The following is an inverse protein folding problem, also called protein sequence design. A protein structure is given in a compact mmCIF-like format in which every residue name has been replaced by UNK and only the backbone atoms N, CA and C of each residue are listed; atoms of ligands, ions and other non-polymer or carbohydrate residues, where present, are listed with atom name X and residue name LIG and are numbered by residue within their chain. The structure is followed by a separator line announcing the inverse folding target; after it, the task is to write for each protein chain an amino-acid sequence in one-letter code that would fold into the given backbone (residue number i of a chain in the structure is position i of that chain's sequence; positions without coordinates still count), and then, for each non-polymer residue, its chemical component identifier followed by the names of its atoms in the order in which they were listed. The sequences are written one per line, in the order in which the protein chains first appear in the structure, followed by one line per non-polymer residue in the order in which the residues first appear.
data_IF_026094140191
#
_entry.id   IF_026094140191
#
_cell.length_a   1.000
_cell.length_b   1.000
_cell.length_c   1.000
_cell.angle_alpha   90.00
_cell.angle_beta   90.00
_cell.angle_gamma   90.00
#
_symmetry.space_group_name_H-M   'P 1'
#
loop_
_entity.id
_entity.type
_entity.pdbx_description
1 polymer ?
#
# COMPACT_ATOMS: atom_id res chain seq x y z
N UNK A 1 -30.45 90.74 40.63
CA UNK A 1 -29.35 90.42 41.85
C UNK A 1 -28.87 89.32 41.14
N UNK A 2 -27.04 88.88 41.92
CA UNK A 2 -26.47 87.85 41.53
C UNK A 2 -26.59 86.64 41.76
N UNK A 3 -26.91 85.44 41.05
CA UNK A 3 -25.86 84.26 41.22
C UNK A 3 -24.75 83.82 40.86
N UNK A 4 -23.96 83.48 40.79
CA UNK A 4 -22.59 82.82 40.74
C UNK A 4 -23.03 81.47 40.87
N UNK A 5 -22.21 80.65 39.35
CA UNK A 5 -21.92 79.04 38.95
C UNK A 5 -20.77 78.96 38.32
N UNK A 6 -19.70 78.42 39.46
CA UNK A 6 -18.28 78.40 39.01
C UNK A 6 -18.37 77.10 37.83
N UNK A 7 -17.36 77.63 36.49
CA UNK A 7 -16.59 76.45 35.87
C UNK A 7 -16.77 75.40 36.45
N UNK A 8 -16.92 74.52 35.73
CA UNK A 8 -16.01 72.84 35.02
C UNK A 8 -14.92 72.99 33.93
N UNK A 9 -13.56 72.94 34.94
CA UNK A 9 -12.34 72.65 33.86
C UNK A 9 -12.92 70.87 33.63
N UNK A 10 -12.64 70.81 32.12
CA UNK A 10 -12.61 69.93 31.75
C UNK A 10 -11.72 69.06 32.08
N UNK A 11 -11.34 68.64 32.90
CA UNK A 11 -10.13 67.57 33.51
C UNK A 11 -9.83 66.76 32.27
N UNK A 12 -8.29 67.22 31.97
CA UNK A 12 -7.64 66.93 31.19
C UNK A 12 -7.24 65.20 31.72
N UNK A 13 -7.74 63.89 30.78
CA UNK A 13 -7.58 62.89 31.21
C UNK A 13 -5.55 62.89 31.93
N UNK A 14 -5.82 62.42 33.14
CA UNK A 14 -4.28 62.13 33.56
C UNK A 14 -3.38 61.70 33.06
N UNK A 15 -2.57 62.13 32.68
CA UNK A 15 -1.38 61.75 31.58
C UNK A 15 -0.78 60.19 32.07
N UNK A 16 -0.68 60.13 32.99
CA UNK A 16 -0.72 58.70 33.24
C UNK A 16 -1.31 57.52 33.52
N UNK A 17 -2.70 57.91 32.98
CA UNK A 17 -4.27 57.10 32.50
C UNK A 17 -3.81 56.57 31.21
N UNK A 18 -3.88 57.76 30.50
CA UNK A 18 -3.64 57.86 28.87
C UNK A 18 -2.55 56.90 28.44
N UNK A 19 -1.50 57.26 29.48
CA UNK A 19 -0.11 56.16 29.34
C UNK A 19 -0.07 54.88 29.20
N UNK A 20 -0.79 54.64 30.32
CA UNK A 20 -1.09 53.11 30.53
C UNK A 20 -2.08 52.41 30.18
N UNK A 21 -2.77 53.44 29.33
CA UNK A 21 -3.99 52.93 28.16
C UNK A 21 -3.57 52.23 27.06
N UNK A 22 -2.48 53.57 26.70
CA UNK A 22 -2.00 52.96 25.49
C UNK A 22 -0.49 52.06 25.47
N UNK A 23 -0.17 51.87 26.41
CA UNK A 23 0.82 50.58 26.83
C UNK A 23 -0.16 49.14 26.44
N UNK A 24 -1.25 49.54 27.72
CA UNK A 24 -1.99 48.17 27.44
C UNK A 24 -2.84 47.64 25.94
N UNK A 25 -3.38 48.91 24.96
CA UNK A 25 -4.06 48.39 23.82
C UNK A 25 -1.88 47.84 22.91
N UNK A 26 -0.77 48.76 22.73
CA UNK A 26 -0.18 48.32 22.45
C UNK A 26 0.41 46.68 22.76
N UNK A 27 0.24 46.64 24.31
CA UNK A 27 0.79 44.78 24.47
C UNK A 27 -0.24 43.92 24.20
N UNK A 28 -1.54 44.40 24.22
CA UNK A 28 -2.48 43.49 23.55
C UNK A 28 -2.32 43.63 21.76
N UNK A 29 -2.06 44.35 21.13
CA UNK A 29 -1.70 44.29 19.62
C UNK A 29 -0.47 43.09 19.41
N UNK A 30 0.66 43.21 20.34
CA UNK A 30 1.69 42.49 20.53
C UNK A 30 2.02 41.36 20.87
N UNK A 31 0.80 40.91 21.47
CA UNK A 31 0.20 39.34 22.32
C UNK A 31 -0.46 38.86 21.23
N UNK A 32 -1.90 39.17 20.81
CA UNK A 32 -2.47 38.61 18.81
C UNK A 32 -1.80 39.00 18.04
N UNK A 33 -0.42 39.94 17.33
CA UNK A 33 0.66 39.35 16.55
C UNK A 33 1.37 38.14 16.58
N UNK A 34 1.81 38.13 17.91
CA UNK A 34 2.24 36.78 18.28
C UNK A 34 1.83 35.68 18.53
N UNK A 35 0.54 35.62 18.96
CA UNK A 35 -0.58 34.27 18.53
C UNK A 35 -0.84 33.75 17.19
N UNK A 36 -0.86 35.03 16.43
CA UNK A 36 -1.25 35.05 15.10
C UNK A 36 -0.18 34.18 14.05
N UNK A 37 1.30 34.80 14.48
CA UNK A 37 2.33 34.06 14.16
C UNK A 37 2.64 32.80 14.30
N UNK A 38 2.70 32.66 16.14
CA UNK A 38 2.72 31.28 16.45
C UNK A 38 1.64 30.28 16.12
N UNK A 39 0.44 30.61 15.73
CA UNK A 39 -0.67 29.65 14.92
C UNK A 39 -0.40 29.12 13.37
N UNK A 40 0.47 30.29 12.87
CA UNK A 40 0.97 30.21 11.35
C UNK A 40 2.24 29.37 11.11
N UNK A 41 3.14 29.45 12.58
CA UNK A 41 4.24 28.35 11.97
C UNK A 41 4.02 27.18 13.06
N UNK A 42 3.39 26.88 13.90
CA UNK A 42 3.39 26.13 15.01
C UNK A 42 3.20 25.03 14.31
N UNK A 43 2.07 24.93 13.13
CA UNK A 43 2.05 23.91 12.08
C UNK A 43 3.86 22.95 11.14
N UNK A 44 3.99 24.68 10.79
CA UNK A 44 5.13 24.17 9.97
C UNK A 44 5.95 23.16 10.86
N UNK A 45 6.17 24.01 12.10
CA UNK A 45 7.63 23.81 13.01
C UNK A 45 7.34 22.03 13.18
N UNK A 46 6.08 22.10 13.62
CA UNK A 46 5.41 20.69 14.42
C UNK A 46 6.07 19.36 12.86
N UNK A 47 5.37 20.07 11.84
CA UNK A 47 5.72 18.66 10.59
C UNK A 47 7.25 18.41 9.90
N UNK A 48 8.06 19.92 10.16
CA UNK A 48 9.44 19.87 9.51
C UNK A 48 10.30 18.72 9.65
N UNK A 49 10.65 18.50 11.06
CA UNK A 49 11.07 17.19 12.01
C UNK A 49 10.75 15.75 11.02
N UNK A 50 9.39 15.99 11.04
CA UNK A 50 9.00 14.54 9.93
C UNK A 50 9.39 14.29 9.05
N UNK A 51 9.22 15.91 8.33
CA UNK A 51 9.17 15.92 7.15
C UNK A 51 10.84 15.91 6.29
N UNK A 52 11.69 16.51 7.10
CA UNK A 52 12.84 16.02 6.91
C UNK A 52 14.22 14.59 7.67
N UNK A 53 13.35 13.90 8.37
CA UNK A 53 13.43 12.77 8.93
C UNK A 53 13.14 11.86 7.02
N UNK A 54 12.04 12.57 6.93
CA UNK A 54 11.35 11.59 5.71
C UNK A 54 12.20 11.79 4.15
N UNK A 55 12.64 12.91 4.33
CA UNK A 55 13.28 13.04 2.85
C UNK A 55 14.94 12.84 3.24
N UNK A 56 15.39 13.10 4.13
CA UNK A 56 17.11 12.10 4.40
C UNK A 56 16.81 10.58 4.36
N UNK A 57 16.04 9.96 5.23
CA UNK A 57 16.11 8.51 5.56
C UNK A 57 14.96 8.08 4.00
N UNK A 58 14.47 8.68 3.95
CA UNK A 58 13.43 7.67 2.60
C UNK A 58 14.29 8.08 0.98
N UNK A 59 14.22 9.34 0.61
CA UNK A 59 14.64 10.26 -0.53
C UNK A 59 16.12 10.02 -0.47
N UNK A 60 16.63 9.96 0.40
CA UNK A 60 18.61 9.81 -0.02
C UNK A 60 18.80 8.81 -0.05
N UNK A 61 17.70 7.40 0.68
CA UNK A 61 18.48 6.67 0.56
C UNK A 61 17.96 5.57 -1.12
N UNK A 62 16.36 6.42 -1.42
CA UNK A 62 16.32 6.13 -3.06
C UNK A 62 17.79 6.25 -3.90
N UNK A 63 17.71 7.81 -3.49
CA UNK A 63 18.77 8.63 -4.41
C UNK A 63 20.31 7.57 -4.40
N UNK A 64 20.27 7.55 -2.83
CA UNK A 64 22.15 6.86 -3.17
C UNK A 64 21.86 5.61 -3.54
N UNK A 65 20.62 4.15 -3.75
CA UNK A 65 21.04 3.65 -4.31
C UNK A 65 20.86 3.81 -5.80
N UNK A 66 20.14 4.25 -6.44
CA UNK A 66 20.03 4.85 -7.92
C UNK A 66 21.62 5.05 -8.13
N UNK A 67 22.36 5.98 -7.46
CA UNK A 67 23.89 6.45 -7.78
C UNK A 67 24.43 4.78 -7.94
N UNK A 68 24.39 4.15 -6.43
CA UNK A 68 25.21 2.53 -6.30
C UNK A 68 24.85 2.05 -7.67
N UNK A 69 23.60 1.77 -8.26
CA UNK A 69 23.27 1.09 -9.41
C UNK A 69 23.95 1.44 -10.95
N UNK A 70 24.78 2.33 -10.69
CA UNK A 70 25.30 2.96 -11.85
C UNK A 70 26.85 3.33 -11.63
N UNK A 71 27.44 2.26 -10.35
CA UNK A 71 28.72 2.02 -10.04
C UNK A 71 29.04 1.21 -9.99
N UNK A 72 30.84 0.73 -10.09
CA UNK A 72 31.26 -0.67 -10.12
C UNK A 72 31.56 -1.01 -8.29
N UNK A 73 30.37 -1.59 -7.61
CA UNK A 73 30.17 -1.85 -6.52
C UNK A 73 30.07 -3.08 -6.50
N UNK A 74 31.29 -3.86 -5.40
CA UNK A 74 30.73 -5.24 -5.60
C UNK A 74 30.69 -5.31 -4.10
N UNK A 75 31.82 -5.94 -3.47
CA UNK A 75 31.45 -6.67 -1.56
C UNK A 75 31.45 -5.00 -0.74
N UNK A 76 32.16 -3.87 -1.23
CA UNK A 76 32.19 -2.52 -0.44
C UNK A 76 31.27 -1.70 -1.80
N UNK A 77 31.07 -0.94 -1.28
CA UNK A 77 30.62 0.52 -2.30
C UNK A 77 31.70 0.70 -2.64
N UNK A 78 32.05 1.44 -3.82
CA UNK A 78 33.19 1.58 -4.61
C UNK A 78 31.76 2.39 -5.32
N UNK A 79 32.38 3.59 -5.48
CA UNK A 79 31.85 5.35 -5.99
C UNK A 79 32.10 5.86 -7.03
N UNK A 80 33.06 4.69 -8.37
CA UNK A 80 33.32 4.71 -9.68
C UNK A 80 32.04 4.47 -10.47
N UNK A 81 32.11 5.69 -10.61
CA UNK A 81 30.57 5.31 -12.23
C UNK A 81 31.45 4.51 -13.34
N UNK A 82 30.61 3.78 -13.21
CA UNK A 82 30.43 2.49 -14.87
C UNK A 82 29.49 2.76 -16.03
N UNK A 83 28.35 3.41 -15.70
CA UNK A 83 27.28 3.96 -16.31
C UNK A 83 26.37 2.70 -16.24
N UNK A 84 25.59 1.99 -17.95
CA UNK A 84 24.58 1.42 -17.37
C UNK A 84 25.15 -0.05 -17.56
N UNK A 85 26.56 -0.31 -17.10
CA UNK A 85 26.82 -1.28 -17.13
C UNK A 85 26.24 -2.80 -16.08
N UNK A 86 25.78 -2.39 -14.81
CA UNK A 86 25.18 -3.41 -13.74
C UNK A 86 23.90 -3.60 -14.69
N UNK A 87 23.17 -2.42 -15.43
CA UNK A 87 21.78 -2.87 -15.80
C UNK A 87 21.57 -3.65 -16.75
N UNK A 88 23.07 -4.09 -17.75
CA UNK A 88 23.34 -4.69 -19.07
C UNK A 88 23.72 -6.28 -18.44
N UNK A 89 24.65 -6.06 -17.35
CA UNK A 89 24.91 -7.29 -16.10
C UNK A 89 23.57 -7.85 -15.74
N UNK A 90 22.55 -7.56 -15.21
CA UNK A 90 21.45 -7.58 -14.85
C UNK A 90 20.17 -8.03 -15.28
N UNK A 91 20.22 -7.75 -16.55
CA UNK A 91 19.52 -8.20 -18.27
C UNK A 91 20.33 -9.04 -18.71
N UNK A 92 21.53 -9.54 -18.71
CA UNK A 92 22.13 -10.82 -19.34
C UNK A 92 22.06 -11.74 -18.21
N UNK A 93 21.80 -11.71 -16.99
CA UNK A 93 21.54 -13.01 -15.99
C UNK A 93 20.39 -14.35 -16.12
N UNK A 94 20.16 -14.53 -16.30
CA UNK A 94 18.91 -15.93 -17.04
C UNK A 94 18.31 -15.53 -15.61
N UNK A 95 18.69 -15.72 -14.23
CA UNK A 95 18.39 -16.03 -13.48
C UNK A 95 17.25 -14.43 -13.17
N UNK A 96 17.55 -13.34 -13.31
CA UNK A 96 16.82 -11.87 -13.27
C UNK A 96 15.38 -12.43 -14.34
N UNK A 97 15.46 -12.93 -15.65
CA UNK A 97 14.34 -13.16 -16.84
C UNK A 97 13.12 -14.42 -16.18
N UNK A 98 13.85 -15.17 -14.98
CA UNK A 98 13.13 -16.04 -14.27
C UNK A 98 12.54 -15.25 -13.33
N UNK A 99 13.24 -14.74 -12.77
CA UNK A 99 12.33 -13.53 -11.72
C UNK A 99 11.25 -12.44 -12.02
N UNK A 100 11.50 -12.23 -13.46
CA UNK A 100 10.82 -10.84 -13.45
C UNK A 100 9.56 -11.97 -14.58
N UNK A 101 9.93 -13.21 -15.32
CA UNK A 101 9.00 -14.00 -15.74
C UNK A 101 7.70 -13.99 -14.09
N UNK A 102 8.01 -14.57 -13.22
CA UNK A 102 7.07 -15.08 -11.76
C UNK A 102 6.91 -14.32 -10.88
N UNK A 103 7.47 -13.25 -11.26
CA UNK A 103 6.89 -11.48 -10.74
C UNK A 103 5.33 -11.48 -11.57
N UNK A 104 5.58 -11.36 -12.99
CA UNK A 104 4.55 -11.43 -14.01
C UNK A 104 3.39 -12.27 -13.43
N UNK A 105 3.34 -13.60 -13.82
CA UNK A 105 2.84 -14.50 -13.09
C UNK A 105 2.11 -14.53 -12.17
N UNK A 106 3.38 -13.96 -10.89
CA UNK A 106 2.60 -13.78 -9.52
C UNK A 106 1.42 -12.70 -9.39
N UNK A 107 1.86 -11.72 -9.92
CA UNK A 107 1.40 -10.34 -9.68
C UNK A 107 -0.15 -10.58 -10.20
N UNK A 108 -0.15 -11.29 -11.83
CA UNK A 108 -1.38 -10.76 -12.62
C UNK A 108 -2.35 -12.13 -11.98
N UNK A 109 -2.15 -13.41 -11.40
CA UNK A 109 -2.95 -14.25 -10.88
C UNK A 109 -3.15 -14.02 -9.48
N UNK A 110 -2.31 -13.32 -9.00
CA UNK A 110 -2.71 -12.49 -7.24
C UNK A 110 -3.87 -11.58 -7.44
N UNK A 111 -3.88 -10.73 -8.16
CA UNK A 111 -4.85 -9.57 -8.29
C UNK A 111 -5.97 -10.35 -8.73
N UNK A 112 -5.98 -10.91 -10.13
CA UNK A 112 -7.51 -11.62 -10.80
C UNK A 112 -8.06 -11.97 -9.75
N UNK A 113 -7.23 -13.42 -8.77
CA UNK A 113 -7.67 -14.70 -7.63
C UNK A 113 -8.37 -13.18 -6.39
N UNK A 114 -7.86 -11.96 -5.84
CA UNK A 114 -7.86 -11.72 -4.85
C UNK A 114 -9.32 -10.74 -5.05
N UNK A 115 -9.31 -10.32 -6.55
CA UNK A 115 -10.59 -9.72 -7.14
C UNK A 115 -11.92 -10.29 -6.62
N UNK A 116 -11.40 -11.77 -7.78
CA UNK A 116 -12.44 -12.54 -7.53
C UNK A 116 -13.40 -12.97 -6.08
N UNK A 117 -11.94 -13.33 -5.42
CA UNK A 117 -12.88 -14.06 -3.99
C UNK A 117 -13.04 -12.63 -3.60
N UNK A 118 -12.36 -11.91 -3.60
CA UNK A 118 -12.55 -10.68 -2.73
C UNK A 118 -13.99 -9.75 -2.73
N UNK A 119 -13.96 -10.03 -4.43
CA UNK A 119 -15.00 -9.32 -4.92
C UNK A 119 -16.58 -9.96 -4.71
N UNK A 120 -16.39 -11.38 -5.09
CA UNK A 120 -17.55 -12.59 -4.50
C UNK A 120 -17.72 -12.53 -3.18
N UNK A 121 -16.70 -12.49 -2.39
CA UNK A 121 -17.25 -12.29 -0.93
C UNK A 121 -17.88 -11.35 -0.20
N UNK A 122 -17.78 -10.28 -0.85
CA UNK A 122 -18.34 -9.05 -0.73
C UNK A 122 -19.87 -8.54 -1.14
N UNK A 123 -20.02 -9.61 -2.52
CA UNK A 123 -21.48 -9.42 -2.81
C UNK A 123 -22.11 -9.98 -1.90
N UNK A 124 -21.24 -11.37 -1.54
CA UNK A 124 -22.41 -12.15 -0.53
C UNK A 124 -22.73 -11.70 0.66
N UNK A 125 -21.30 -11.04 0.91
CA UNK A 125 -21.86 -10.11 2.84
C UNK A 125 -22.55 -8.63 2.29
N UNK A 126 -23.32 -8.75 1.29
CA UNK A 126 -23.51 -7.23 1.33
C UNK A 126 -25.28 -7.55 0.98
N UNK A 127 -25.76 -8.73 1.31
CA UNK A 127 -26.99 -9.38 1.51
C UNK A 127 -27.59 -9.04 2.98
N UNK A 128 -27.00 -8.41 4.01
CA UNK A 128 -26.87 -8.22 5.01
C UNK A 128 -27.59 -9.74 5.99
N UNK A 129 -26.43 -10.06 5.83
CA UNK A 129 -26.75 -11.57 6.47
C UNK A 129 -26.43 -11.42 7.95
N UNK A 130 -27.70 -12.36 8.90
CA UNK A 130 -27.43 -11.97 10.22
C UNK A 130 -25.95 -11.94 11.08
N UNK A 131 -25.32 -12.88 10.47
CA UNK A 131 -23.86 -13.09 11.03
C UNK A 131 -23.02 -12.42 10.17
N UNK A 132 -22.85 -11.49 9.66
CA UNK A 132 -21.97 -10.53 8.83
C UNK A 132 -20.48 -10.09 9.69
N UNK A 133 -21.21 -9.67 10.78
CA UNK A 133 -19.99 -9.31 11.78
C UNK A 133 -18.64 -10.41 12.36
N UNK A 134 -19.28 -11.28 12.18
CA UNK A 134 -18.51 -12.44 12.69
C UNK A 134 -17.64 -13.05 11.26
N UNK A 135 -18.07 -13.24 10.12
CA UNK A 135 -18.11 -13.70 8.64
C UNK A 135 -16.88 -12.78 8.30
N UNK A 136 -17.24 -11.53 8.44
CA UNK A 136 -16.17 -10.25 7.57
C UNK A 136 -14.69 -10.50 8.91
N UNK A 137 -14.67 -11.05 10.38
CA UNK A 137 -13.86 -11.02 10.87
C UNK A 137 -12.93 -12.10 10.46
N UNK A 138 -13.60 -13.51 10.35
CA UNK A 138 -13.49 -14.37 9.79
C UNK A 138 -12.42 -14.32 8.54
N UNK A 139 -13.09 -13.67 7.56
CA UNK A 139 -12.16 -13.05 6.10
C UNK A 139 -11.00 -12.16 6.67
N UNK A 140 -11.19 -11.52 7.20
CA UNK A 140 -10.06 -10.63 7.40
C UNK A 140 -8.90 -11.00 8.60
N UNK A 141 -8.71 -12.38 8.97
CA UNK A 141 -8.26 -12.88 10.26
C UNK A 141 -6.89 -12.80 9.19
N UNK A 142 -6.84 -13.72 8.15
CA UNK A 142 -5.52 -13.79 7.27
C UNK A 142 -4.67 -12.77 7.19
N UNK A 143 -4.91 -11.52 6.88
CA UNK A 143 -4.55 -9.94 7.07
C UNK A 143 -3.78 -9.78 8.05
N UNK A 144 -4.36 -10.53 9.11
CA UNK A 144 -3.48 -10.27 10.60
C UNK A 144 -2.54 -10.80 10.72
N UNK A 145 -2.02 -11.69 10.07
CA UNK A 145 -0.93 -13.04 9.96
C UNK A 145 0.09 -12.43 9.11
N UNK A 146 1.52 -12.34 10.26
CA UNK A 146 2.59 -12.05 8.82
C UNK A 146 2.45 -12.61 7.78
N UNK A 147 3.13 -12.56 6.61
CA UNK A 147 3.61 -13.10 5.47
C UNK A 147 4.35 -13.95 5.81
N UNK A 148 5.34 -13.74 6.68
CA UNK A 148 5.77 -15.29 7.03
C UNK A 148 5.31 -16.51 7.77
N UNK A 149 4.66 -16.30 8.45
CA UNK A 149 3.86 -16.77 9.49
C UNK A 149 2.98 -17.78 8.64
N UNK A 150 2.24 -17.13 7.44
CA UNK A 150 1.38 -17.15 6.19
C UNK A 150 2.55 -18.47 5.09
N UNK A 151 2.99 -17.87 5.25
CA UNK A 151 4.32 -18.87 4.08
C UNK A 151 4.50 -20.08 4.53
N UNK A 152 4.69 -20.24 6.22
CA UNK A 152 5.19 -21.23 6.91
C UNK A 152 3.79 -22.26 7.38
N UNK A 153 2.74 -21.67 7.54
CA UNK A 153 1.55 -22.69 7.45
C UNK A 153 1.22 -23.20 6.10
N UNK A 154 0.93 -22.43 4.74
CA UNK A 154 1.23 -22.91 3.66
C UNK A 154 2.36 -24.24 3.02
N UNK A 155 3.46 -23.95 3.23
CA UNK A 155 4.56 -24.87 3.59
C UNK A 155 4.35 -26.60 3.69
N UNK A 156 3.47 -26.10 5.39
CA UNK A 156 3.49 -27.75 6.13
C UNK A 156 2.10 -27.97 5.40
N UNK A 157 1.16 -27.23 5.06
CA UNK A 157 -0.04 -27.80 4.04
C UNK A 157 -0.10 -28.19 3.10
N UNK A 158 0.85 -27.65 2.20
CA UNK A 158 1.31 -28.45 1.12
C UNK A 158 2.33 -29.42 0.51
N UNK A 159 2.92 -29.64 1.79
CA UNK A 159 3.97 -30.61 2.25
C UNK A 159 3.17 -31.84 1.40
N UNK A 160 3.98 -32.62 0.26
CA UNK A 160 3.29 -33.88 -0.07
C UNK A 160 3.45 -35.02 0.76
N UNK A 161 4.39 -34.63 2.16
CA UNK A 161 4.34 -36.16 3.00
C UNK A 161 3.35 -35.84 4.28
N UNK A 162 3.27 -34.79 4.62
CA UNK A 162 2.81 -34.42 6.07
C UNK A 162 1.12 -33.73 5.44
N UNK A 163 1.11 -33.17 4.48
CA UNK A 163 0.12 -32.09 4.15
C UNK A 163 -1.35 -32.92 3.54
N UNK A 164 -1.59 -31.77 2.64
CA UNK A 164 -3.24 -32.21 1.99
C UNK A 164 -3.01 -33.92 1.40
N UNK A 165 -2.10 -33.95 0.64
CA UNK A 165 -2.17 -35.38 -0.35
C UNK A 165 -1.76 -36.35 1.33
N UNK A 166 -1.13 -36.19 2.36
CA UNK A 166 -1.65 -37.64 3.06
C UNK A 166 -2.96 -37.66 3.79
N UNK A 167 -3.58 -36.38 3.87
CA UNK A 167 -4.93 -36.18 4.37
C UNK A 167 -5.59 -36.73 3.71
N UNK A 168 -5.69 -36.84 2.04
CA UNK A 168 -7.02 -37.47 1.21
C UNK A 168 -6.22 -39.12 0.96
N UNK A 169 -4.49 -39.60 1.36
CA UNK A 169 -4.80 -40.81 1.17
C UNK A 169 -5.26 -41.19 2.71
N UNK A 170 -5.44 -40.63 3.48
CA UNK A 170 -6.01 -41.13 5.22
C UNK A 170 -7.42 -41.48 4.84
N UNK A 171 -7.98 -40.32 3.76
CA UNK A 171 -9.39 -40.71 3.76
C UNK A 171 -9.69 -41.53 2.35
N UNK A 172 -8.47 -42.27 2.02
CA UNK A 172 -9.39 -43.37 1.07
C UNK A 172 -9.08 -43.00 -0.44
N UNK A 173 -8.25 -41.61 -0.72
CA UNK A 173 -7.83 -41.24 -1.90
C UNK A 173 -6.69 -41.69 -2.31
N UNK A 174 -5.92 -43.00 -2.75
CA UNK A 174 -4.51 -43.24 -2.65
C UNK A 174 -3.87 -42.61 -4.09
N UNK A 175 -5.00 -42.53 -4.92
CA UNK A 175 -4.35 -41.58 -6.12
C UNK A 175 -4.29 -39.88 -6.27
N UNK A 176 -4.24 -39.80 -5.45
CA UNK A 176 -4.49 -38.40 -5.13
C UNK A 176 -3.35 -37.79 -4.92
N UNK A 177 -3.11 -36.77 -6.21
CA UNK A 177 -1.35 -36.18 -5.63
C UNK A 177 -1.44 -34.89 -5.56
N UNK A 178 -0.65 -34.13 -4.98
CA UNK A 178 -0.19 -32.49 -4.49
C UNK A 178 0.75 -31.83 -4.61
N UNK A 179 1.86 -32.12 -5.49
CA UNK A 179 2.93 -32.18 -5.22
C UNK A 179 3.75 -30.66 -5.64
N UNK A 180 2.65 -29.98 -6.11
CA UNK A 180 3.13 -28.87 -6.70
C UNK A 180 3.91 -27.73 -6.06
N UNK A 181 4.16 -28.08 -4.89
CA UNK A 181 5.53 -27.20 -3.89
C UNK A 181 6.62 -27.59 -4.36
N UNK A 182 7.05 -28.61 -4.89
CA UNK A 182 7.90 -29.47 -5.61
C UNK A 182 8.68 -29.35 -6.80
N UNK A 183 7.21 -29.35 -7.35
CA UNK A 183 7.11 -29.07 -9.00
C UNK A 183 7.86 -27.53 -9.87
N UNK A 184 8.81 -27.55 -10.60
CA UNK A 184 9.56 -26.41 -10.96
C UNK A 184 8.56 -25.36 -11.55
N UNK A 185 7.87 -25.95 -12.13
CA UNK A 185 6.16 -25.64 -13.38
C UNK A 185 5.18 -25.03 -12.51
N UNK A 186 5.19 -25.59 -11.00
CA UNK A 186 3.74 -25.73 -10.79
C UNK A 186 4.03 -24.75 -9.48
N UNK A 187 5.26 -24.41 -8.55
CA UNK A 187 5.52 -24.22 -7.17
C UNK A 187 5.33 -22.74 -7.41
N UNK A 188 5.18 -21.92 -8.60
CA UNK A 188 4.81 -20.40 -8.15
C UNK A 188 3.35 -20.38 -7.77
N UNK A 189 2.53 -21.16 -8.62
CA UNK A 189 1.07 -21.13 -8.58
C UNK A 189 0.71 -21.22 -6.90
N UNK A 190 1.57 -22.01 -6.21
CA UNK A 190 1.15 -22.21 -4.81
C UNK A 190 1.85 -20.89 -3.81
N UNK A 191 2.45 -20.07 -4.55
CA UNK A 191 2.89 -18.84 -3.87
C UNK A 191 1.67 -18.24 -4.25
N UNK A 192 0.95 -18.50 -5.32
CA UNK A 192 -0.28 -17.03 -5.40
C UNK A 192 -1.16 -17.74 -4.60
N UNK A 193 -1.83 -18.98 -4.39
CA UNK A 193 -2.62 -19.49 -3.67
C UNK A 193 -2.87 -19.00 -2.00
N UNK A 194 -1.35 -19.02 -1.53
CA UNK A 194 -0.86 -18.15 -0.02
C UNK A 194 -0.95 -17.42 -0.29
N UNK A 195 -0.78 -16.29 -1.31
CA UNK A 195 -1.13 -15.16 -1.03
C UNK A 195 -2.83 -14.52 -1.38
N UNK A 196 -3.05 -14.97 -2.04
CA UNK A 196 -4.35 -15.13 -2.42
C UNK A 196 -5.47 -15.33 -1.72
N UNK A 197 -5.37 -16.23 -0.91
CA UNK A 197 -5.57 -16.62 0.81
C UNK A 197 -5.47 -15.29 2.08
N UNK A 198 -4.77 -14.75 1.64
CA UNK A 198 -3.98 -14.02 3.00
C UNK A 198 -4.87 -12.63 2.46
N UNK A 199 -4.91 -12.55 1.20
CA UNK A 199 -5.16 -11.11 0.70
C UNK A 199 -6.20 -10.72 0.45
N UNK A 200 -7.09 -11.85 0.02
CA UNK A 200 -8.34 -11.49 -0.54
C UNK A 200 -9.75 -10.84 0.51
N UNK A 201 -9.39 -11.38 1.68
CA UNK A 201 -10.24 -10.45 2.77
C UNK A 201 -9.68 -9.02 3.18
N UNK A 202 -8.69 -8.56 2.73
CA UNK A 202 -8.53 -7.17 2.61
C UNK A 202 -9.62 -6.47 0.98
N UNK A 203 -9.68 -7.11 0.11
CA UNK A 203 -10.11 -6.12 -1.39
C UNK A 203 -11.96 -6.72 -1.07
N UNK A 204 -12.32 -7.62 -0.22
CA UNK A 204 -13.76 -8.13 0.24
C UNK A 204 -14.23 -6.97 0.82
N UNK A 205 -12.92 -6.23 1.99
CA UNK A 205 -13.14 -5.58 3.19
C UNK A 205 -13.62 -3.94 2.15
N UNK A 206 -12.68 -3.84 1.42
CA UNK A 206 -12.78 -2.25 -0.05
C UNK A 206 -13.86 -2.80 -0.64
N UNK A 207 -14.17 -3.89 -1.14
CA UNK A 207 -15.12 -3.92 -1.95
C UNK A 207 -16.57 -3.74 -1.38
N UNK A 208 -16.81 -4.03 -0.31
CA UNK A 208 -17.69 -4.26 0.49
C UNK A 208 -18.27 -2.71 0.81
N UNK A 209 -17.20 -1.96 1.26
CA UNK A 209 -17.54 -0.37 1.56
C UNK A 209 -17.80 0.34 0.56
N UNK A 210 -16.99 0.05 -1.01
CA UNK A 210 -17.67 0.06 -1.90
C UNK A 210 -19.48 0.38 -2.59
N UNK A 211 -19.84 -1.22 -2.07
CA UNK A 211 -20.79 -1.40 -2.44
C UNK A 211 -21.93 -0.78 -1.30
N UNK A 212 -21.50 -0.35 -0.05
CA UNK A 212 -22.44 0.13 0.61
C UNK A 212 -22.36 1.83 0.58
N UNK A 213 -21.31 2.51 0.02
CA UNK A 213 -21.57 3.92 -0.53
C UNK A 213 -22.72 3.78 -1.70
N UNK A 214 -23.43 3.41 -2.11
CA UNK A 214 -24.06 3.13 -3.40
C UNK A 214 -25.65 3.70 -2.44
N UNK A 215 -25.71 4.69 -3.41
CA UNK A 215 -27.34 5.29 -2.47
C UNK A 215 -28.47 4.27 -3.14
N UNK A 216 -28.85 3.94 -1.36
CA UNK A 216 -30.31 2.88 -1.62
C UNK A 216 -31.25 3.41 -2.89
N UNK A 217 -31.00 4.88 -2.65
CA UNK A 217 -32.31 5.48 -3.33
C UNK A 217 -31.76 5.39 -4.96
N UNK A 218 -30.99 5.26 -5.23
CA UNK A 218 -30.29 4.91 -7.25
C UNK A 218 -30.84 3.42 -7.49
N UNK A 219 -31.25 2.62 -6.77
CA UNK A 219 -31.50 1.31 -6.63
C UNK A 219 -32.83 1.06 -6.85
N UNK A 220 -33.57 1.76 -6.09
CA UNK A 220 -35.00 2.03 -6.01
C UNK A 220 -35.27 2.88 -7.22
N UNK A 221 -34.61 3.67 -7.58
CA UNK A 221 -35.04 4.57 -9.05
C UNK A 221 -34.95 3.43 -10.40
N UNK A 222 -33.81 2.83 -9.82
CA UNK A 222 -33.31 1.88 -11.33
C UNK A 222 -34.74 0.75 -11.53
N UNK A 223 -35.24 0.45 -9.92
CA UNK A 223 -35.91 -0.67 -9.72
C UNK A 223 -37.71 -0.06 -10.71
N UNK A 224 -37.81 1.14 -10.29
CA UNK A 224 -38.89 1.46 -10.77
C UNK A 224 -38.66 1.74 -12.42
N UNK A 225 -37.78 2.20 -13.11
CA UNK A 225 -37.34 2.01 -14.40
C UNK A 225 -37.21 0.42 -15.02
N UNK A 226 -37.55 -0.40 -14.14
CA UNK A 226 -37.46 -1.64 -14.81
C UNK A 226 -36.63 -2.38 -15.14
N UNK A 227 -35.13 -2.12 -14.17
CA UNK A 227 -34.01 -2.80 -14.40
C UNK A 227 -33.46 -3.74 -13.73
N UNK A 228 -33.61 -4.76 -14.61
CA UNK A 228 -33.27 -6.05 -13.77
C UNK A 228 -32.23 -5.99 -12.62
N UNK A 229 -31.56 -7.25 -11.94
CA UNK A 229 -30.61 -7.45 -11.06
C UNK A 229 -29.41 -7.14 -11.58
N UNK A 230 -29.44 -7.73 -13.00
CA UNK A 230 -27.99 -7.94 -13.88
C UNK A 230 -27.54 -6.54 -14.31
N UNK A 231 -29.10 -5.73 -15.14
CA UNK A 231 -28.78 -4.33 -15.69
C UNK A 231 -28.45 -3.58 -14.41
N UNK A 232 -29.17 -3.26 -13.47
CA UNK A 232 -28.37 -2.65 -11.98
C UNK A 232 -27.43 -2.59 -11.70
N UNK A 233 -27.04 -3.77 -11.64
CA UNK A 233 -25.20 -4.17 -11.00
C UNK A 233 -24.38 -4.04 -12.22
N UNK A 234 -24.59 -4.26 -13.17
CA UNK A 234 -22.96 -3.78 -14.38
C UNK A 234 -23.59 -2.35 -14.69
N UNK A 235 -25.12 -1.51 -15.18
CA UNK A 235 -24.79 -0.40 -15.40
C UNK A 235 -24.77 0.22 -14.12
N UNK A 236 -24.93 -0.05 -12.74
CA UNK A 236 -25.21 1.51 -11.66
C UNK A 236 -24.17 0.98 -10.73
N UNK A 237 -24.12 -0.21 -10.03
CA UNK A 237 -23.61 -0.45 -9.21
C UNK A 237 -21.63 -0.45 -9.54
N UNK A 238 -21.17 -1.08 -10.51
CA UNK A 238 -20.19 -1.60 -11.17
C UNK A 238 -19.33 -0.49 -11.49
N UNK A 239 -19.88 0.93 -12.21
CA UNK A 239 -19.63 2.08 -12.53
C UNK A 239 -19.33 3.03 -11.38
N UNK A 240 -19.93 2.94 -10.41
CA UNK A 240 -20.06 3.56 -9.20
C UNK A 240 -19.07 2.98 -8.43
N UNK A 241 -18.70 1.94 -8.42
CA UNK A 241 -17.48 1.09 -7.29
C UNK A 241 -16.03 1.00 -8.27
N UNK A 242 -16.07 1.61 -9.30
CA UNK A 242 -15.33 1.56 -10.05
C UNK A 242 -13.43 2.52 -9.55
N UNK A 243 -13.80 3.60 -8.62
CA UNK A 243 -12.52 4.03 -8.04
C UNK A 243 -12.19 2.87 -6.93
N UNK A 244 -12.90 1.70 -6.24
CA UNK A 244 -12.47 1.12 -5.51
C UNK A 244 -12.27 -0.33 -6.17
N UNK A 245 -12.50 -0.61 -7.20
CA UNK A 245 -11.46 -1.27 -7.70
C UNK A 245 -9.86 -1.22 -8.65
N UNK A 246 -10.23 0.10 -8.87
CA UNK A 246 -8.70 0.38 -9.38
C UNK A 246 -7.84 0.33 -7.88
N UNK A 247 -8.15 1.34 -7.24
CA UNK A 247 -7.53 1.27 -5.57
C UNK A 247 -6.71 0.03 -5.31
N UNK A 248 -7.96 -0.78 -5.37
CA UNK A 248 -7.55 -2.02 -5.27
C UNK A 248 -6.29 -2.61 -5.94
N UNK A 249 -6.32 -2.70 -7.09
CA UNK A 249 -5.39 -3.20 -8.30
C UNK A 249 -4.11 -2.49 -7.82
N UNK A 250 -4.25 -1.65 -7.55
CA UNK A 250 -2.68 -0.59 -7.36
C UNK A 250 -2.33 -0.96 -6.11
N UNK A 251 -3.25 -1.29 -5.02
CA UNK A 251 -2.45 -1.93 -3.79
C UNK A 251 -2.02 -3.41 -4.11
N UNK A 252 -2.45 -3.96 -4.39
CA UNK A 252 -2.57 -5.11 -4.69
C UNK A 252 -1.01 -5.50 -5.59
N UNK A 253 -0.76 -4.61 -6.69
CA UNK A 253 0.06 -4.45 -7.49
C UNK A 253 1.33 -4.03 -6.52
N UNK A 254 1.02 -3.09 -5.62
CA UNK A 254 1.94 -2.76 -5.01
C UNK A 254 2.99 -3.73 -3.81
N UNK A 255 1.86 -4.87 -3.23
CA UNK A 255 2.50 -5.54 -2.26
C UNK A 255 2.85 -6.84 -3.32
N UNK A 256 2.63 -7.23 -4.34
CA UNK A 256 2.98 -8.14 -5.28
C UNK A 256 4.37 -8.06 -5.70
N UNK A 257 4.62 -6.93 -5.94
CA UNK A 257 6.25 -6.40 -6.55
C UNK A 257 7.69 -6.35 -4.93
N UNK A 258 6.83 -6.11 -3.99
CA UNK A 258 7.50 -6.21 -2.77
C UNK A 258 7.43 -7.48 -2.27
N UNK A 259 6.72 -9.20 -2.93
CA UNK A 259 6.48 -9.94 -2.04
C UNK A 259 7.91 -10.60 -1.92
N UNK A 260 8.52 -10.53 -0.65
CA UNK A 260 9.91 -11.25 -0.13
C UNK A 260 9.31 -11.94 0.67
N UNK A 261 8.80 -11.81 1.96
CA UNK A 261 8.60 -12.55 2.80
C UNK A 261 7.79 -14.04 2.50
N UNK A 262 6.72 -14.12 1.98
CA UNK A 262 5.79 -14.84 1.48
C UNK A 262 7.07 -15.95 0.58
N UNK A 263 7.52 -15.91 -0.27
CA UNK A 263 8.02 -16.64 -1.29
C UNK A 263 9.24 -17.42 -0.47
N UNK A 264 9.91 -16.46 0.71
CA UNK A 264 10.90 -17.27 0.85
C UNK A 264 10.27 -18.16 2.65
N UNK A 265 9.56 -18.04 2.48
CA UNK A 265 8.77 -18.69 3.90
C UNK A 265 8.79 -20.05 3.52
N UNK A 266 7.77 -19.64 2.26
CA UNK A 266 6.67 -20.88 1.35
C UNK A 266 8.13 -21.68 0.70
N UNK A 267 8.65 -21.38 -0.06
CA UNK A 267 9.67 -22.01 -1.27
C UNK A 267 11.17 -21.97 -0.74
N UNK A 268 11.63 -20.79 -0.40
CA UNK A 268 13.14 -20.20 -0.70
C UNK A 268 13.46 -19.54 -2.02
N UNK A 269 12.44 -19.87 -2.72
CA UNK A 269 13.18 -19.62 -4.31
C UNK A 269 12.88 -20.72 -4.95
N UNK A 270 12.88 -21.95 -4.41
CA UNK A 270 12.81 -23.00 -5.01
C UNK A 270 11.69 -23.55 -5.74
N UNK A 271 11.52 -24.89 -6.21
CA UNK A 271 12.87 -25.59 -6.38
C UNK A 271 13.63 -25.09 -7.46
N UNK A 272 14.78 -25.10 -7.29
CA UNK A 272 15.94 -24.33 -8.24
C UNK A 272 15.76 -22.20 -8.13
N UNK A 273 15.54 -22.24 -8.82
CA UNK A 273 14.99 -20.81 -9.03
C UNK A 273 13.43 -20.51 -9.20
N UNK A 274 12.58 -22.01 -9.17
CA UNK A 274 11.65 -21.72 -10.04
C UNK A 274 10.79 -21.21 -9.47
N UNK A 275 10.28 -20.61 -8.25
CA UNK A 275 9.83 -19.39 -7.41
C UNK A 275 10.26 -18.35 -7.65
N UNK A 276 11.51 -17.86 -7.71
CA UNK A 276 12.28 -16.64 -7.45
C UNK A 276 11.61 -15.02 -7.85
N UNK A 277 11.77 -14.04 -6.80
CA UNK A 277 11.29 -13.30 -7.50
C UNK A 277 12.15 -11.75 -7.56
N UNK A 278 12.16 -10.55 -8.20
CA UNK A 278 13.12 -9.49 -8.11
C UNK A 278 13.56 -9.34 -6.83
N UNK A 279 12.44 -9.07 -5.95
CA UNK A 279 12.82 -8.98 -4.53
C UNK A 279 13.72 -10.38 -3.87
N UNK A 280 13.60 -11.40 -3.73
CA UNK A 280 14.39 -12.69 -3.43
C UNK A 280 15.57 -12.60 -4.03
N UNK A 281 15.71 -12.13 -5.58
CA UNK A 281 17.00 -11.62 -6.19
C UNK A 281 17.49 -10.71 -5.40
N UNK A 282 17.41 -9.66 -5.90
CA UNK A 282 17.86 -8.42 -4.72
C UNK A 282 18.29 -9.10 -3.59
N UNK A 283 17.95 -9.58 -2.59
CA UNK A 283 18.02 -9.71 -1.22
C UNK A 283 19.89 -11.33 -1.77
N UNK A 284 19.56 -12.05 -2.22
CA UNK A 284 20.63 -12.71 -2.41
C UNK A 284 21.83 -11.99 -3.25
N UNK A 285 21.52 -11.49 -3.88
CA UNK A 285 22.71 -10.47 -4.48
C UNK A 285 23.25 -9.51 -3.80
N UNK A 286 22.31 -9.17 -2.96
CA UNK A 286 23.18 -8.05 -2.03
C UNK A 286 24.11 -8.83 -0.80
N UNK A 287 23.20 -9.63 -0.24
CA UNK A 287 23.55 -10.17 1.37
C UNK A 287 24.48 -11.47 0.79
N UNK A 288 23.60 -12.74 -0.34
CA UNK A 288 24.31 -13.95 -0.21
C UNK A 288 25.67 -13.65 -1.10
N UNK A 289 25.64 -12.99 -2.32
CA UNK A 289 26.95 -12.92 -2.98
C UNK A 289 27.79 -11.53 -3.08
N UNK A 290 27.27 -10.82 -2.33
CA UNK A 290 28.04 -9.54 -1.67
C UNK A 290 28.23 -8.64 -3.50
N UNK A 291 27.48 -8.51 -4.04
CA UNK A 291 27.35 -7.91 -5.57
C UNK A 291 26.51 -7.01 -5.06
N UNK A 292 26.75 -5.64 -4.44
CA UNK A 292 25.89 -4.20 -4.20
C UNK A 292 25.62 -3.59 -5.86
N UNK A 293 26.46 -3.57 -6.43
CA UNK A 293 25.99 -3.03 -7.85
C UNK A 293 24.87 -3.45 -8.53
N UNK A 294 24.60 -4.80 -8.49
CA UNK A 294 23.76 -5.85 -9.12
C UNK A 294 22.78 -5.91 -8.87
N UNK A 295 22.34 -5.75 -6.84
CA UNK A 295 21.07 -5.41 -6.44
C UNK A 295 20.72 -4.54 -6.29
N UNK A 296 21.25 -2.91 -6.01
CA UNK A 296 21.15 -2.09 -6.27
C UNK A 296 20.05 -1.66 -7.49
N UNK A 297 20.57 -2.19 -8.48
CA UNK A 297 20.36 -2.05 -10.16
C UNK A 297 19.15 -2.91 -10.03
N UNK A 298 18.90 -3.93 -9.75
CA UNK A 298 17.39 -4.71 -9.72
C UNK A 298 16.63 -4.05 -8.92
N UNK A 299 16.89 -3.35 -7.16
CA UNK A 299 16.42 -2.56 -6.49
C UNK A 299 15.52 -1.41 -7.49
N UNK A 300 16.40 -0.83 -8.15
CA UNK A 300 15.64 0.47 -8.79
C UNK A 300 14.61 0.00 -10.18
N UNK A 301 14.98 -1.10 -10.65
CA UNK A 301 14.00 -1.99 -11.55
C UNK A 301 12.66 -2.14 -10.74
N UNK A 302 12.73 -2.63 -9.37
CA UNK A 302 11.57 -3.09 -8.67
C UNK A 302 10.65 -1.56 -8.58
N UNK A 303 11.18 -0.52 -7.99
CA UNK A 303 11.11 1.51 -7.87
C UNK A 303 10.01 1.60 -9.02
N UNK A 304 10.87 1.03 -10.04
CA UNK A 304 10.65 1.84 -11.30
C UNK A 304 9.37 1.20 -11.88
N UNK A 305 9.18 -0.37 -11.32
CA UNK A 305 7.84 -1.19 -11.57
C UNK A 305 6.73 -0.32 -10.39
N UNK A 306 7.30 -0.05 -9.65
CA UNK A 306 6.40 0.61 -8.85
C UNK A 306 5.35 1.75 -8.94
N UNK A 307 6.44 2.64 -9.34
CA UNK A 307 6.38 4.03 -9.84
C UNK A 307 5.41 4.03 -10.97
N UNK A 308 5.47 2.92 -12.37
CA UNK A 308 4.52 2.82 -13.38
C UNK A 308 3.59 2.53 -13.13
N UNK A 309 3.43 2.07 -11.81
CA UNK A 309 1.74 1.37 -11.85
C UNK A 309 1.00 2.62 -10.60
N UNK A 310 1.56 3.12 -9.62
CA UNK A 310 1.04 4.32 -8.85
C UNK A 310 1.37 5.61 -9.46
N UNK A 311 2.26 6.14 -10.33
CA UNK A 311 2.03 7.50 -11.06
C UNK A 311 0.42 7.58 -11.33
N UNK A 312 0.34 6.95 -12.85
CA UNK A 312 -0.55 6.88 -13.29
C UNK A 312 -2.05 6.48 -12.45
N UNK A 313 -2.25 5.61 -11.70
CA UNK A 313 -3.29 6.36 -10.63
C UNK A 313 -3.52 6.81 -10.04
N UNK A 314 -2.56 7.68 -9.33
CA UNK A 314 -2.44 8.84 -8.73
C UNK A 314 -2.96 10.06 -9.59
N UNK A 315 -2.20 10.05 -10.68
CA UNK A 315 -2.92 11.27 -11.25
C UNK A 315 -4.47 11.07 -12.53
N UNK A 316 -4.84 9.98 -12.17
CA UNK A 316 -6.38 9.52 -12.74
C UNK A 316 -6.87 9.91 -11.81
N UNK A 317 -6.56 9.81 -10.21
CA UNK A 317 -7.79 9.98 -9.23
C UNK A 317 -7.78 11.50 -9.14
N UNK A 318 -6.36 12.10 -8.83
CA UNK A 318 -6.39 13.47 -8.75
C UNK A 318 -7.06 14.34 -9.56
N UNK A 319 -7.12 13.99 -11.03
CA UNK A 319 -8.05 14.65 -12.22
C UNK A 319 -9.97 14.65 -12.25
N UNK A 320 -9.94 13.29 -11.37
CA UNK A 320 -11.46 13.04 -10.73
C UNK A 320 -12.37 14.05 -10.31
N UNK A 321 -11.34 14.18 -8.95
CA UNK A 321 -11.67 15.54 -8.05
C UNK A 321 -11.40 16.61 -8.49
N UNK A 322 -11.22 17.00 -9.57
CA UNK A 322 -11.62 17.97 -10.33
C UNK A 322 -12.77 18.54 -11.29
N UNK A 323 -13.66 17.51 -11.43
CA UNK A 323 -14.86 17.09 -11.96
C UNK A 323 -15.78 17.00 -11.36
#
# INVERSE_FOLDING_TARGET
MRHKVRGRQQAAPNGKAYMLQVRGEFMRKATVALERSVERWLPQIVVSPLFAISLFFVYGFIAWTIYISFTKSGVMPDYTLQGLHQYQRLWSTPRWYIAVTNLFIFTSLFILGCLLIGGLLAVLLDQRIRAEGLLRTIYLYPMALSFIVTGTAWKWILNPTLGIERLMHEWGFSDFRFDWIVDPQMAIYTVVIAGVWQSSGYVMALFLAGLRSVDDELLKAAAIDGAGPFRTYFGIVLPIIRPVFFSSVVILAHLSIKSYDLVVALTAGGPGYATDMPATFMYAFAFQRSELGIAAASAVMMLATVVAVIVPYLYSELREGRR
#
